data_IF_160574615475
#
_entry.id   IF_160574615475
#
_cell.length_a   1.000
_cell.length_b   1.000
_cell.length_c   1.000
_cell.angle_alpha   90.00
_cell.angle_beta   90.00
_cell.angle_gamma   90.00
#
_symmetry.space_group_name_H-M   'P 1'
#
loop_
_entity.id
_entity.type
_entity.pdbx_description
1 polymer ?
2 non-polymer ?
3 non-polymer ?
4 water ?
#
# COMPACT_ATOMS: atom_id res chain seq x y z
N UNK A 1 -3.07 17.30 4.48
CA UNK A 1 -4.30 17.97 3.89
C UNK A 1 -5.50 17.02 3.74
N UNK A 2 -5.28 15.71 3.72
CA UNK A 2 -6.39 14.75 3.77
C UNK A 2 -6.46 14.09 5.13
N UNK A 3 -7.67 13.68 5.50
CA UNK A 3 -7.91 13.02 6.76
C UNK A 3 -7.36 11.63 6.66
N UNK A 4 -6.68 11.18 7.71
CA UNK A 4 -6.17 9.82 7.87
C UNK A 4 -6.87 9.18 9.06
N UNK A 5 -7.40 7.95 8.89
CA UNK A 5 -7.38 7.11 7.68
C UNK A 5 -8.25 7.64 6.60
N UNK A 6 -7.85 7.36 5.38
CA UNK A 6 -8.52 7.84 4.16
C UNK A 6 -8.97 6.64 3.34
N UNK A 7 -10.17 6.72 2.82
CA UNK A 7 -10.75 5.68 1.97
C UNK A 7 -10.94 6.17 0.56
N UNK A 8 -10.16 5.57 -0.34
CA UNK A 8 -10.20 5.94 -1.73
C UNK A 8 -10.94 4.86 -2.50
N UNK A 9 -12.16 5.14 -2.97
CA UNK A 9 -12.88 4.15 -3.79
C UNK A 9 -12.13 3.88 -5.07
N UNK A 10 -12.13 2.62 -5.50
CA UNK A 10 -11.56 2.17 -6.78
C UNK A 10 -12.71 1.57 -7.58
N UNK A 11 -13.39 2.41 -8.36
CA UNK A 11 -14.67 2.00 -8.93
C UNK A 11 -14.55 0.84 -9.92
N UNK A 12 -15.27 -0.25 -9.65
CA UNK A 12 -15.14 -1.45 -10.48
C UNK A 12 -13.84 -2.21 -10.24
N UNK A 13 -13.18 -1.93 -9.12
CA UNK A 13 -11.99 -2.65 -8.72
C UNK A 13 -10.79 -2.20 -9.52
N UNK A 14 -9.74 -2.99 -9.48
CA UNK A 14 -8.53 -2.68 -10.14
C UNK A 14 -8.40 -3.54 -11.38
N UNK A 15 -7.44 -3.19 -12.19
CA UNK A 15 -7.25 -3.80 -13.50
C UNK A 15 -5.80 -3.54 -13.90
N UNK A 16 -5.22 -4.47 -14.66
CA UNK A 16 -3.85 -4.19 -15.09
C UNK A 16 -3.82 -2.88 -15.88
N UNK A 17 -2.76 -2.14 -15.64
CA UNK A 17 -2.46 -0.76 -16.14
C UNK A 17 -2.97 0.36 -15.26
N UNK A 18 -3.68 0.00 -14.18
CA UNK A 18 -4.12 0.98 -13.22
C UNK A 18 -2.98 1.33 -12.28
N UNK A 19 -2.72 2.63 -12.20
CA UNK A 19 -1.64 3.19 -11.36
C UNK A 19 -2.23 4.04 -10.24
N UNK A 20 -1.93 3.65 -9.02
CA UNK A 20 -2.42 4.34 -7.84
C UNK A 20 -1.23 5.09 -7.27
N UNK A 21 -1.45 6.37 -6.97
CA UNK A 21 -0.37 7.25 -6.45
C UNK A 21 -0.78 7.88 -5.13
N UNK A 22 0.05 7.68 -4.13
CA UNK A 22 -0.15 8.19 -2.80
C UNK A 22 1.03 9.11 -2.51
N UNK A 23 0.73 10.35 -2.16
CA UNK A 23 1.71 11.37 -1.80
C UNK A 23 1.43 11.71 -0.34
N UNK A 24 2.49 11.79 0.45
CA UNK A 24 2.38 12.30 1.81
C UNK A 24 3.74 12.49 2.39
N UNK A 25 3.74 12.71 3.70
CA UNK A 25 4.97 12.93 4.48
C UNK A 25 4.87 12.09 5.71
N UNK A 26 5.91 11.31 5.98
CA UNK A 26 5.96 10.48 7.19
C UNK A 26 6.09 11.41 8.39
N UNK A 27 5.33 11.15 9.44
CA UNK A 27 5.46 11.93 10.67
C UNK A 27 6.81 11.72 11.36
N UNK A 28 7.21 12.65 12.24
CA UNK A 28 8.52 12.57 12.92
C UNK A 28 8.80 11.25 13.64
N UNK A 29 7.87 10.82 14.44
CA UNK A 29 8.20 9.73 15.30
C UNK A 29 7.46 8.48 14.76
N UNK A 30 7.54 8.19 13.44
CA UNK A 30 6.62 7.23 12.96
C UNK A 30 6.88 5.82 13.40
N UNK A 31 5.79 5.07 13.56
CA UNK A 31 5.79 3.63 13.87
C UNK A 31 5.33 2.74 12.73
N UNK A 32 4.29 3.14 12.03
CA UNK A 32 3.72 2.30 11.02
C UNK A 32 2.95 3.10 9.99
N UNK A 33 2.86 2.53 8.82
CA UNK A 33 1.99 3.04 7.68
C UNK A 33 1.27 1.84 7.10
N UNK A 34 0.05 2.00 6.60
CA UNK A 34 -0.56 0.94 5.88
C UNK A 34 -1.36 1.37 4.69
N UNK A 35 -1.26 0.61 3.62
CA UNK A 35 -2.16 0.72 2.48
C UNK A 35 -2.86 -0.60 2.42
N UNK A 36 -4.17 -0.55 2.35
CA UNK A 36 -5.02 -1.75 2.32
C UNK A 36 -5.93 -1.70 1.12
N UNK A 37 -5.60 -2.49 0.11
CA UNK A 37 -6.45 -2.69 -1.09
C UNK A 37 -7.46 -3.75 -0.70
N UNK A 38 -8.74 -3.36 -0.61
CA UNK A 38 -9.76 -4.19 -0.04
C UNK A 38 -10.77 -4.71 -1.06
N UNK A 39 -11.21 -5.93 -0.82
CA UNK A 39 -12.31 -6.60 -1.49
C UNK A 39 -13.32 -6.86 -0.38
N UNK A 40 -14.26 -5.95 -0.22
CA UNK A 40 -15.17 -6.04 0.96
C UNK A 40 -14.32 -6.04 2.21
N UNK A 41 -14.60 -6.99 3.10
CA UNK A 41 -13.81 -7.14 4.32
C UNK A 41 -12.46 -7.78 4.12
N UNK A 42 -12.25 -8.39 2.94
CA UNK A 42 -10.96 -8.98 2.68
C UNK A 42 -9.96 -7.88 2.35
N UNK A 43 -8.69 -8.13 2.68
CA UNK A 43 -7.62 -7.24 2.26
C UNK A 43 -6.80 -8.01 1.24
N UNK A 44 -6.97 -7.68 -0.03
CA UNK A 44 -6.18 -8.25 -1.10
C UNK A 44 -4.70 -8.03 -1.01
N UNK A 45 -4.34 -6.78 -0.66
CA UNK A 45 -2.95 -6.39 -0.54
C UNK A 45 -2.81 -5.35 0.55
N UNK A 46 -2.14 -5.78 1.62
CA UNK A 46 -1.73 -5.02 2.78
C UNK A 46 -0.27 -4.72 2.66
N UNK A 47 0.04 -3.46 2.53
CA UNK A 47 1.42 -2.96 2.40
C UNK A 47 1.71 -2.12 3.68
N UNK A 48 2.61 -2.64 4.52
CA UNK A 48 2.76 -2.15 5.88
C UNK A 48 4.21 -1.90 6.27
N UNK A 49 4.73 -0.72 5.92
CA UNK A 49 5.98 -0.26 6.52
C UNK A 49 5.88 -0.21 8.05
N UNK A 50 6.82 -0.91 8.66
CA UNK A 50 7.03 -1.00 10.12
C UNK A 50 8.40 -0.39 10.47
N UNK A 51 8.36 0.71 11.23
CA UNK A 51 9.56 1.46 11.57
C UNK A 51 10.32 0.86 12.71
N UNK A 52 9.66 0.01 13.51
CA UNK A 52 10.29 -0.69 14.61
C UNK A 52 9.70 -2.04 14.83
N UNK A 53 10.20 -2.97 14.10
CA UNK A 53 9.86 -4.39 14.35
C UNK A 53 11.16 -4.98 14.88
N UNK A 54 11.24 -5.21 16.18
CA UNK A 54 12.45 -5.67 16.81
C UNK A 54 13.66 -4.74 16.51
N UNK A 55 13.39 -3.42 16.47
CA UNK A 55 14.42 -2.40 16.27
C UNK A 55 15.08 -2.44 14.90
N UNK A 56 14.33 -2.88 13.92
CA UNK A 56 14.66 -2.85 12.50
C UNK A 56 13.41 -2.27 11.81
N UNK A 57 13.66 -1.74 10.61
CA UNK A 57 12.63 -1.25 9.73
C UNK A 57 12.38 -2.33 8.67
N UNK A 58 11.12 -2.62 8.44
CA UNK A 58 10.79 -3.66 7.46
C UNK A 58 9.46 -3.31 6.85
N UNK A 59 9.25 -3.74 5.61
CA UNK A 59 7.92 -3.71 5.00
C UNK A 59 7.30 -5.09 5.01
N UNK A 60 6.13 -5.20 5.63
CA UNK A 60 5.39 -6.43 5.68
C UNK A 60 4.21 -6.31 4.73
N UNK A 61 4.06 -7.31 3.82
CA UNK A 61 2.91 -7.38 2.92
C UNK A 61 2.14 -8.66 3.17
N UNK A 62 0.84 -8.60 3.09
CA UNK A 62 -0.01 -9.74 3.36
C UNK A 62 -1.39 -9.57 2.79
N UNK A 63 -2.18 -10.62 2.97
CA UNK A 63 -3.57 -10.71 2.53
C UNK A 63 -4.42 -11.19 3.70
N UNK A 64 -5.62 -10.62 3.86
CA UNK A 64 -6.53 -11.02 4.89
C UNK A 64 -7.79 -11.55 4.22
N UNK A 65 -8.09 -12.85 4.48
CA UNK A 65 -9.23 -13.56 3.94
C UNK A 65 -10.08 -14.07 5.06
N UNK A 66 -11.37 -13.74 5.02
CA UNK A 66 -12.32 -14.19 6.04
C UNK A 66 -11.81 -13.87 7.47
N UNK A 67 -11.32 -12.64 7.61
CA UNK A 67 -10.79 -12.13 8.84
C UNK A 67 -9.45 -12.73 9.36
N UNK A 68 -8.78 -13.56 8.58
CA UNK A 68 -7.49 -14.20 8.93
C UNK A 68 -6.34 -13.73 8.01
N UNK A 69 -5.27 -13.22 8.63
CA UNK A 69 -4.03 -12.91 7.91
C UNK A 69 -3.32 -14.17 7.40
N UNK A 70 -2.78 -14.08 6.19
CA UNK A 70 -2.05 -15.16 5.61
C UNK A 70 -0.56 -15.12 5.86
N UNK A 71 0.17 -15.74 4.97
CA UNK A 71 1.65 -15.73 5.03
C UNK A 71 2.21 -14.34 4.69
N UNK A 72 2.99 -13.77 5.60
CA UNK A 72 3.60 -12.47 5.38
C UNK A 72 4.75 -12.58 4.38
N UNK A 73 4.89 -11.56 3.57
CA UNK A 73 6.04 -11.36 2.70
C UNK A 73 6.76 -10.11 3.16
N UNK A 74 8.04 -10.28 3.48
CA UNK A 74 8.85 -9.22 4.03
C UNK A 74 9.84 -8.71 3.07
N UNK A 75 9.88 -7.39 2.99
CA UNK A 75 11.08 -6.93 2.49
C UNK A 75 11.79 -5.81 3.24
N UNK A 76 13.09 -6.08 3.29
CA UNK A 76 13.96 -5.34 4.13
C UNK A 76 14.47 -4.02 3.55
N UNK A 77 14.33 -3.86 2.22
CA UNK A 77 14.63 -2.57 1.60
C UNK A 77 13.52 -1.60 2.09
N UNK A 78 13.95 -0.47 2.68
CA UNK A 78 13.06 0.38 3.40
C UNK A 78 13.32 1.80 3.02
N UNK A 79 12.50 2.32 2.10
CA UNK A 79 12.83 3.63 1.54
C UNK A 79 12.25 4.82 2.25
N UNK A 80 11.40 4.61 3.27
CA UNK A 80 10.77 5.67 4.00
C UNK A 80 11.67 6.18 5.08
N UNK A 81 11.45 7.46 5.46
CA UNK A 81 12.26 8.11 6.51
C UNK A 81 11.29 9.01 7.23
N UNK A 82 11.32 8.90 8.58
CA UNK A 82 10.49 9.73 9.40
C UNK A 82 10.77 11.19 9.05
N UNK A 83 9.69 11.96 8.94
CA UNK A 83 9.79 13.39 8.64
C UNK A 83 9.89 13.77 7.17
N UNK A 84 9.95 12.79 6.26
CA UNK A 84 10.25 13.04 4.84
C UNK A 84 9.07 12.74 3.94
N UNK A 85 8.92 13.57 2.87
CA UNK A 85 7.85 13.35 1.87
C UNK A 85 8.16 12.14 1.02
N UNK A 86 7.09 11.41 0.67
CA UNK A 86 7.19 10.21 -0.15
C UNK A 86 6.16 10.19 -1.23
N UNK A 87 6.41 9.35 -2.22
CA UNK A 87 5.44 9.03 -3.24
C UNK A 87 5.41 7.49 -3.33
N UNK A 88 4.28 6.89 -3.10
CA UNK A 88 4.10 5.46 -3.35
C UNK A 88 3.29 5.36 -4.62
N UNK A 89 3.77 4.55 -5.55
CA UNK A 89 3.00 4.21 -6.74
C UNK A 89 2.84 2.70 -6.78
N UNK A 90 1.59 2.29 -6.91
CA UNK A 90 1.20 0.93 -6.99
C UNK A 90 0.58 0.72 -8.40
N UNK A 91 1.31 -0.05 -9.21
CA UNK A 91 0.91 -0.40 -10.63
C UNK A 91 0.37 -1.77 -10.59
N UNK A 92 -0.87 -1.87 -10.97
CA UNK A 92 -1.51 -3.19 -11.10
C UNK A 92 -1.04 -3.87 -12.39
N UNK A 93 -0.38 -5.03 -12.23
CA UNK A 93 0.03 -5.83 -13.36
C UNK A 93 -0.79 -7.12 -13.38
N UNK A 94 -0.66 -7.91 -14.48
CA UNK A 94 -1.46 -9.10 -14.58
C UNK A 94 -1.32 -10.07 -13.42
N UNK A 95 -0.11 -10.23 -12.88
CA UNK A 95 0.12 -11.25 -11.88
C UNK A 95 0.55 -10.75 -10.50
N UNK A 96 0.61 -9.41 -10.34
CA UNK A 96 1.12 -8.82 -9.12
C UNK A 96 0.86 -7.36 -9.09
N UNK A 97 0.83 -6.84 -7.85
CA UNK A 97 0.95 -5.41 -7.63
C UNK A 97 2.42 -5.08 -7.62
N UNK A 98 2.80 -4.06 -8.35
CA UNK A 98 4.18 -3.60 -8.40
C UNK A 98 4.24 -2.24 -7.68
N UNK A 99 5.12 -2.13 -6.67
CA UNK A 99 5.28 -0.91 -5.88
C UNK A 99 6.60 -0.23 -6.12
N UNK A 100 6.54 1.07 -6.43
CA UNK A 100 7.69 1.91 -6.50
C UNK A 100 7.52 3.02 -5.50
N UNK A 101 8.58 3.37 -4.78
CA UNK A 101 8.52 4.53 -3.88
C UNK A 101 9.61 5.50 -4.36
N UNK A 102 9.23 6.75 -4.40
CA UNK A 102 10.12 7.85 -4.85
C UNK A 102 10.81 7.49 -6.16
N UNK A 103 9.99 6.95 -7.08
CA UNK A 103 10.43 6.55 -8.44
C UNK A 103 11.40 5.40 -8.54
N UNK A 104 11.60 4.66 -7.47
CA UNK A 104 12.46 3.49 -7.45
C UNK A 104 11.60 2.28 -7.15
N UNK A 105 11.77 1.28 -7.99
CA UNK A 105 11.13 -0.01 -7.75
C UNK A 105 11.46 -0.54 -6.37
N UNK A 106 10.46 -1.05 -5.68
CA UNK A 106 10.56 -1.55 -4.34
C UNK A 106 10.23 -3.05 -4.20
N UNK A 107 9.03 -3.44 -4.62
CA UNK A 107 8.61 -4.82 -4.48
C UNK A 107 7.44 -5.14 -5.41
N UNK A 108 7.22 -6.43 -5.55
CA UNK A 108 6.04 -6.96 -6.24
C UNK A 108 5.34 -7.89 -5.26
N UNK A 109 4.04 -7.99 -5.38
CA UNK A 109 3.19 -8.83 -4.51
C UNK A 109 2.23 -9.57 -5.41
N UNK A 110 2.43 -10.88 -5.53
CA UNK A 110 1.54 -11.66 -6.37
C UNK A 110 0.09 -11.66 -5.93
N UNK A 111 -0.82 -11.64 -6.92
CA UNK A 111 -2.24 -11.62 -6.60
C UNK A 111 -2.68 -12.90 -5.99
N UNK A 112 -3.11 -12.83 -4.74
CA UNK A 112 -3.73 -13.92 -4.03
C UNK A 112 -5.24 -13.86 -4.21
N UNK A 113 -5.77 -12.64 -4.10
CA UNK A 113 -7.16 -12.36 -4.45
C UNK A 113 -7.21 -12.19 -5.96
N UNK A 114 -8.03 -13.01 -6.61
CA UNK A 114 -8.03 -13.10 -8.09
C UNK A 114 -9.09 -12.26 -8.78
N UNK A 115 -10.09 -11.84 -8.00
CA UNK A 115 -11.17 -11.04 -8.48
C UNK A 115 -10.76 -9.60 -8.40
N UNK A 116 -9.94 -9.19 -9.36
CA UNK A 116 -9.36 -7.86 -9.39
C UNK A 116 -10.44 -6.78 -9.40
N UNK A 117 -11.49 -7.08 -10.13
CA UNK A 117 -12.60 -6.15 -10.37
C UNK A 117 -13.48 -5.97 -9.14
N UNK A 118 -13.17 -6.66 -8.06
CA UNK A 118 -13.90 -6.53 -6.82
C UNK A 118 -13.03 -5.88 -5.69
N UNK A 119 -11.78 -5.55 -6.00
CA UNK A 119 -10.90 -4.86 -5.06
C UNK A 119 -11.13 -3.37 -5.20
N UNK A 120 -12.16 -2.89 -4.52
CA UNK A 120 -12.79 -1.65 -4.86
C UNK A 120 -12.60 -0.54 -3.83
N UNK A 121 -11.68 -0.70 -2.91
CA UNK A 121 -11.34 0.35 -1.97
C UNK A 121 -9.91 0.29 -1.61
N UNK A 122 -9.28 1.46 -1.44
CA UNK A 122 -7.94 1.55 -0.88
C UNK A 122 -8.02 2.35 0.39
N UNK A 123 -7.62 1.73 1.53
CA UNK A 123 -7.54 2.37 2.83
C UNK A 123 -6.11 2.81 3.03
N UNK A 124 -5.92 4.06 3.42
CA UNK A 124 -4.57 4.59 3.70
C UNK A 124 -4.55 5.06 5.17
N UNK A 125 -3.67 4.48 5.95
CA UNK A 125 -3.65 4.67 7.38
C UNK A 125 -2.21 4.80 7.91
N UNK A 126 -2.13 5.28 9.16
CA UNK A 126 -0.88 5.33 9.89
C UNK A 126 -0.26 6.70 10.04
N UNK A 127 1.05 6.71 10.25
CA UNK A 127 1.73 7.86 10.83
C UNK A 127 2.23 8.74 9.73
N UNK A 128 1.29 9.31 8.99
CA UNK A 128 1.60 10.18 7.85
C UNK A 128 0.71 11.42 7.89
N UNK A 129 1.21 12.45 7.23
CA UNK A 129 0.38 13.51 6.73
C UNK A 129 0.14 13.13 5.27
N UNK A 130 -1.14 12.98 4.94
CA UNK A 130 -1.54 12.59 3.59
C UNK A 130 -1.81 13.78 2.71
N UNK A 131 -1.14 13.88 1.56
CA UNK A 131 -1.27 14.99 0.65
C UNK A 131 -2.27 14.77 -0.50
N UNK A 132 -2.18 13.61 -1.09
CA UNK A 132 -3.01 13.22 -2.23
C UNK A 132 -3.09 11.72 -2.37
N UNK A 133 -4.21 11.25 -2.90
CA UNK A 133 -4.38 9.85 -3.24
C UNK A 133 -5.25 9.83 -4.48
N UNK A 134 -4.71 9.23 -5.53
CA UNK A 134 -5.37 9.28 -6.83
C UNK A 134 -4.98 8.05 -7.65
N UNK A 135 -5.66 7.90 -8.77
CA UNK A 135 -5.33 6.83 -9.72
C UNK A 135 -5.45 7.34 -11.14
N UNK A 136 -4.81 6.56 -12.03
CA UNK A 136 -4.91 6.81 -13.43
C UNK A 136 -4.63 5.50 -14.20
N UNK A 137 -4.94 5.50 -15.51
CA UNK A 137 -4.62 4.33 -16.36
C UNK A 137 -3.44 4.72 -17.21
N UNK A 138 -2.44 3.86 -17.27
CA UNK A 138 -1.26 4.10 -18.07
C UNK A 138 -1.27 3.11 -19.20
X LIG B 1 -10.79 -14.12 -5.35
X LIG C 1 -8.17 9.85 -9.10
X LIG D 1 6.96 -5.83 15.71
X LIG D 1 5.73 -6.10 15.31
X LIG D 1 5.28 -7.38 15.54
X LIG D 1 4.93 -5.13 14.76
X LIG D 1 5.41 -3.83 14.52
X LIG D 1 4.57 -2.87 13.93
X LIG D 1 3.26 -3.18 13.58
X LIG D 1 2.78 -4.49 13.81
X LIG D 1 3.58 -5.47 14.41
X LIG D 1 3.14 -6.78 14.64
X LIG D 1 3.96 -7.72 15.20
X LIG D 1 1.78 -7.28 14.37
X LIG D 1 0.87 -6.71 15.00
X LIG D 1 1.58 -8.35 13.59
X LIG D 1 0.25 -8.93 13.41
X LIG D 1 -0.51 -8.26 12.28
X LIG D 1 -0.88 -6.79 12.45
X LIG D 1 -1.57 -6.57 13.67
X LIG D 1 0.19 -8.46 11.05
X LIG D 1 -0.65 -8.16 9.90
X LIG D 1 0.12 -8.51 8.66
X LIG D 1 0.38 -9.93 8.70
X LIG D 1 -1.09 -6.70 9.96
X LIG D 1 0.07 -5.87 9.74
X LIG D 1 -1.77 -6.39 11.28
X LIG D 1 -1.91 -5.02 11.46
X LIG D 1 -3.15 -4.52 11.09
X LIG D 1 -3.23 -2.99 11.18
X LIG D 1 -2.22 -2.13 10.76
X LIG D 1 -2.43 -0.77 10.89
X LIG D 1 -1.48 0.13 10.50
X LIG D 1 -0.40 -0.30 9.95
X LIG D 1 -1.69 1.47 10.58
X LIG D 1 -0.76 2.33 10.16
X LIG D 1 -2.81 1.96 11.18
X LIG D 1 -3.77 1.10 11.58
X LIG D 1 -3.58 -0.27 11.47
X LIG D 1 -4.57 -1.08 11.95
X LIG D 1 -4.41 -2.42 11.79
X LIG D 1 -5.28 -3.19 12.18
#
# INVERSE_FOLDING_TARGET
MLIVPYNLPLPGGVVPRMLITILGTVKPNANRIALDFQRGNDVAFHFNPRFNENNRRVIVCNTKLDNNWGREERQSVFPFESGKPFKIQVLVEPDHFKVAVNDAHLLQYNHRVKKLNEISKLGISGDIDLTSASYTMI
CL CL
CL CL
N62 F3 C11 C13 C10 C19 C20 C21 C22 C12 C16 C1 C27 O8 N1 C28 C7 C8 O3 O2 C15 C18 O6 C9 O5 C3 O1 C2 C4 C6 C17 C26 F2 C25 F1 C24 C23 C14 O4 C5 O7
#
